data_IF_756176238979
#
_entry.id   IF_756176238979
#
_cell.length_a   1.000
_cell.length_b   1.000
_cell.length_c   1.000
_cell.angle_alpha   90.00
_cell.angle_beta   90.00
_cell.angle_gamma   90.00
#
_symmetry.space_group_name_H-M   'P 1'
#
loop_
_entity.id
_entity.type
_entity.pdbx_description
1 polymer ?
#
# COMPACT_ATOMS: atom_id res chain seq x y z
N UNK A 1 0.01 -3.39 -9.52
CA UNK A 1 -1.15 -3.82 -10.55
C UNK A 1 -2.29 -2.59 -9.96
N UNK A 2 -2.89 -2.78 -11.04
CA UNK A 2 -4.35 -1.43 -10.99
C UNK A 2 -5.41 -2.39 -10.45
N UNK A 3 -6.17 -2.77 -9.37
CA UNK A 3 -7.79 -2.90 -9.00
C UNK A 3 -8.30 -1.86 -9.49
N UNK A 4 -9.20 -2.10 -11.34
CA UNK A 4 -10.35 -1.75 -11.67
C UNK A 4 -11.91 -1.98 -11.19
N UNK A 5 -12.54 -1.32 -11.10
CA UNK A 5 -13.75 -1.58 -10.54
C UNK A 5 -14.39 -0.57 -9.82
N UNK A 6 -16.07 -0.52 -9.67
CA UNK A 6 -16.84 0.33 -9.07
C UNK A 6 -16.43 0.24 -7.53
N UNK A 7 -16.40 1.56 -6.84
CA UNK A 7 -16.82 1.58 -5.55
C UNK A 7 -17.30 0.86 -4.73
N UNK A 8 -17.09 0.32 -3.85
CA UNK A 8 -17.60 -0.92 -3.55
C UNK A 8 -17.75 -1.73 -3.68
N UNK A 9 -16.73 -2.56 -4.95
CA UNK A 9 -16.84 -4.00 -5.16
C UNK A 9 -15.92 -4.80 -4.52
N UNK A 10 -15.64 -4.54 -3.41
CA UNK A 10 -14.58 -4.70 -2.21
C UNK A 10 -13.22 -5.05 -2.45
N UNK A 11 -12.61 -4.15 -3.14
CA UNK A 11 -10.92 -4.00 -3.98
C UNK A 11 -10.44 -4.22 -2.10
N UNK A 12 -10.56 -3.33 -1.68
CA UNK A 12 -10.33 -3.27 -0.04
C UNK A 12 -10.10 -4.91 0.50
N UNK A 13 -11.61 -5.78 -0.08
CA UNK A 13 -11.22 -6.71 1.18
C UNK A 13 -10.20 -7.68 0.35
N UNK A 14 -9.93 -7.68 -1.03
CA UNK A 14 -9.09 -8.40 -2.04
C UNK A 14 -7.36 -8.23 -1.15
N UNK A 15 -7.29 -7.18 -0.68
CA UNK A 15 -5.73 -6.56 -0.49
C UNK A 15 -5.75 -7.15 1.00
N UNK A 16 -6.70 -7.17 2.17
CA UNK A 16 -6.65 -7.62 3.01
C UNK A 16 -6.95 -9.19 2.95
N UNK A 17 -7.63 -10.19 2.37
CA UNK A 17 -7.49 -11.01 1.90
C UNK A 17 -6.44 -11.93 1.49
N UNK A 18 -5.67 -10.83 0.55
CA UNK A 18 -4.09 -10.98 0.65
C UNK A 18 -3.14 -11.13 1.40
N UNK A 19 -3.24 -9.99 2.14
CA UNK A 19 -2.69 -10.00 3.68
C UNK A 19 -2.46 -10.96 4.30
N UNK A 20 -3.60 -11.30 4.76
CA UNK A 20 -3.83 -12.62 5.73
C UNK A 20 -3.63 -13.86 5.30
N UNK A 21 -3.35 -14.23 4.10
CA UNK A 21 -2.83 -15.61 2.99
C UNK A 21 -1.65 -15.18 3.29
N UNK A 22 -0.43 -13.74 3.10
CA UNK A 22 0.55 -14.34 3.42
C UNK A 22 0.98 -14.21 4.72
N UNK A 23 0.48 -13.32 5.72
CA UNK A 23 0.98 -14.08 7.25
C UNK A 23 0.15 -15.46 7.25
N UNK A 24 -0.27 -15.83 6.77
CA UNK A 24 -0.62 -17.54 7.39
C UNK A 24 0.08 -18.10 5.95
N UNK A 25 1.16 -17.61 5.25
CA UNK A 25 2.32 -18.60 4.56
C UNK A 25 1.21 -19.36 3.61
N UNK A 26 -0.14 -19.28 3.50
CA UNK A 26 -1.04 -19.32 2.21
C UNK A 26 -0.91 -18.39 1.12
N UNK A 27 0.60 -18.42 0.40
CA UNK A 27 0.90 -17.97 -0.56
C UNK A 27 2.39 -18.99 -1.35
N UNK A 28 3.00 -18.69 -2.37
CA UNK A 28 4.14 -19.26 -3.01
C UNK A 28 4.91 -18.49 -2.44
N UNK A 29 5.97 -19.29 -2.50
CA UNK A 29 7.35 -18.93 -1.78
C UNK A 29 7.37 -17.52 -2.06
N UNK A 30 7.76 -16.97 -3.47
CA UNK A 30 7.95 -15.82 -3.86
C UNK A 30 7.19 -14.38 -2.85
N UNK A 31 6.17 -14.87 -2.66
CA UNK A 31 5.27 -13.90 -1.93
C UNK A 31 5.42 -13.59 -0.53
N UNK A 32 5.82 -14.61 0.51
CA UNK A 32 6.04 -15.04 2.13
C UNK A 32 6.98 -13.85 2.47
N UNK A 33 7.85 -13.76 1.72
CA UNK A 33 8.80 -11.93 2.22
C UNK A 33 8.05 -10.93 2.49
N UNK A 34 6.86 -10.64 1.23
CA UNK A 34 6.79 -9.22 1.03
C UNK A 34 5.26 -9.14 2.30
N UNK A 35 5.35 -7.68 2.52
CA UNK A 35 4.84 -7.35 3.59
C UNK A 35 3.81 -6.27 2.56
N UNK A 36 2.50 -6.63 3.32
CA UNK A 36 1.45 -5.50 2.79
C UNK A 36 1.29 -4.35 3.26
N UNK A 37 1.32 -3.24 2.76
CA UNK A 37 1.19 -1.92 3.72
C UNK A 37 -0.16 -0.88 2.90
N UNK A 38 -1.12 -0.25 3.65
CA UNK A 38 -1.84 0.66 2.86
C UNK A 38 -1.36 1.79 3.38
N UNK A 39 -1.24 2.72 2.39
CA UNK A 39 -1.79 4.71 2.40
C UNK A 39 -2.72 4.85 2.43
N UNK A 40 -3.27 5.84 3.25
CA UNK A 40 -4.70 6.47 3.72
C UNK A 40 -3.76 8.11 3.16
N UNK A 41 -4.71 8.33 1.52
CA UNK A 41 -4.61 9.77 0.99
C UNK A 41 -4.75 10.64 1.92
N UNK A 42 -6.23 10.50 2.33
CA UNK A 42 -6.74 11.69 3.44
C UNK A 42 -6.13 11.73 4.56
N UNK A 43 -5.35 10.97 5.37
CA UNK A 43 -4.39 11.03 6.20
C UNK A 43 -3.14 11.93 5.46
N UNK A 44 -2.05 11.29 4.63
CA UNK A 44 -1.34 11.81 3.71
C UNK A 44 -1.52 13.92 3.54
N UNK A 45 -2.81 13.98 2.88
CA UNK A 45 -3.26 15.10 2.79
C UNK A 45 -3.88 16.16 3.85
N UNK A 46 -4.27 15.48 5.30
CA UNK A 46 -4.78 16.29 6.47
C UNK A 46 -3.05 16.75 6.82
N UNK A 47 -3.13 18.08 6.99
CA UNK A 47 -1.81 18.96 7.18
C UNK A 47 -0.79 18.95 6.66
N UNK A 48 -1.10 18.58 5.16
CA UNK A 48 -0.38 19.33 3.98
C UNK A 48 -1.52 20.75 3.25
N UNK A 49 -0.81 21.36 4.15
CA UNK A 49 -1.30 23.13 4.13
C UNK A 49 -0.85 23.76 3.04
N UNK A 50 0.65 23.81 2.72
CA UNK A 50 1.16 24.09 1.57
C UNK A 50 1.17 23.58 0.19
N UNK A 51 1.01 24.34 -0.94
CA UNK A 51 1.12 23.78 -1.98
C UNK A 51 2.05 23.38 -2.49
N UNK A 52 1.79 21.76 -2.96
CA UNK A 52 3.33 21.05 -3.22
C UNK A 52 3.76 19.99 -2.16
N UNK A 53 3.25 20.35 -0.93
CA UNK A 53 3.50 19.68 0.33
C UNK A 53 3.40 18.00 0.07
N UNK A 54 1.91 17.51 0.10
CA UNK A 54 1.15 16.52 -0.26
C UNK A 54 2.49 15.35 -1.23
N UNK A 55 2.72 16.43 -2.35
CA UNK A 55 3.54 15.61 -3.57
C UNK A 55 4.81 15.27 -2.72
N UNK A 56 5.42 16.38 -2.26
CA UNK A 56 6.74 16.06 -1.99
C UNK A 56 6.82 14.45 -0.21
N UNK A 57 5.67 15.06 0.33
CA UNK A 57 5.38 13.88 1.79
C UNK A 57 4.77 12.35 0.87
N UNK A 58 4.20 12.22 -0.37
CA UNK A 58 4.17 11.36 -0.96
C UNK A 58 5.62 10.24 -1.99
N UNK A 59 6.42 11.16 -2.21
CA UNK A 59 7.58 10.40 -2.79
C UNK A 59 8.45 10.57 -1.56
N UNK A 60 8.14 11.17 -0.62
CA UNK A 60 9.24 10.55 0.75
C UNK A 60 8.57 8.94 1.01
N UNK A 61 7.41 8.71 1.31
CA UNK A 61 6.53 7.66 1.12
C UNK A 61 7.71 6.78 0.29
N UNK A 62 7.36 7.05 -1.06
CA UNK A 62 7.70 5.66 -2.08
C UNK A 62 9.14 5.69 -1.90
N UNK A 63 9.98 6.27 -1.57
CA UNK A 63 11.43 6.31 -1.53
C UNK A 63 11.94 5.13 -0.40
N UNK A 64 11.05 5.14 0.89
CA UNK A 64 11.38 4.79 2.27
C UNK A 64 10.67 2.82 1.64
N UNK A 65 9.49 3.13 1.06
CA UNK A 65 9.00 2.12 0.37
C UNK A 65 9.96 1.52 -0.63
N UNK A 66 10.69 1.60 -1.50
CA UNK A 66 12.10 1.51 -2.14
C UNK A 66 12.88 0.86 -1.58
N UNK A 67 13.03 1.12 -0.29
CA UNK A 67 14.64 1.32 0.53
C UNK A 67 14.31 -0.14 1.04
N UNK A 68 13.62 -0.37 1.41
CA UNK A 68 12.54 -1.04 2.45
C UNK A 68 13.84 -2.17 2.12
N UNK A 69 14.12 -3.44 3.75
CA UNK A 69 14.84 -4.48 3.06
C UNK A 69 14.27 -5.97 2.96
N UNK A 70 13.19 -5.68 3.18
CA UNK A 70 12.14 -6.72 2.79
C UNK A 70 10.56 -5.92 1.50
N UNK A 71 10.16 -6.62 0.49
CA UNK A 71 9.72 -6.38 -0.58
C UNK A 71 8.02 -5.56 -0.08
N UNK A 72 7.75 -4.79 -0.35
CA UNK A 72 6.67 -4.26 0.32
C UNK A 72 5.53 -4.04 -0.86
N UNK A 73 4.31 -4.09 -1.37
CA UNK A 73 3.17 -4.32 -1.47
C UNK A 73 2.60 -3.00 -0.74
N UNK A 74 2.85 -1.96 -1.27
CA UNK A 74 1.84 -0.50 -1.12
C UNK A 74 0.95 -0.17 -1.75
N UNK A 75 -0.44 -0.29 -1.00
CA UNK A 75 -1.78 -0.31 -1.61
C UNK A 75 -2.15 1.10 -1.35
N UNK A 76 -3.16 2.09 -2.30
CA UNK A 76 -3.31 3.27 -2.29
C UNK A 76 -4.66 3.62 -2.80
#
# INVERSE_FOLDING_TARGET
>A
PILVGEPGVGKTALVEGLALRIAEGNVPDALKPVSVRTLDLGLLQAGAGVKGEFEQRLKNIIEVVQQSPSPVLLFI
#
